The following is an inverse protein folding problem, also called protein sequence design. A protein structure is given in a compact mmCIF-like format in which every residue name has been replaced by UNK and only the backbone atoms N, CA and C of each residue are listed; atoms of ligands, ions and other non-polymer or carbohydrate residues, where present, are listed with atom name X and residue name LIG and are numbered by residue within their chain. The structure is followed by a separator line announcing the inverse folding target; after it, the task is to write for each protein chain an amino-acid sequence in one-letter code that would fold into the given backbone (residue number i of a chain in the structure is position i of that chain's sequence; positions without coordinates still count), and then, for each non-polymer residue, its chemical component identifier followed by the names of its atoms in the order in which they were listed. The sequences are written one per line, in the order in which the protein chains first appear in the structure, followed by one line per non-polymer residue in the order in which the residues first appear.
data_IF_922597024446
#
_entry.id   IF_922597024446
#
_cell.length_a   1.000
_cell.length_b   1.000
_cell.length_c   1.000
_cell.angle_alpha   90.00
_cell.angle_beta   90.00
_cell.angle_gamma   90.00
#
_symmetry.space_group_name_H-M   'P 1'
#
loop_
_entity.id
_entity.type
_entity.pdbx_description
1 polymer ?
#
# COMPACT_ATOMS: atom_id res chain seq x y z
N UNK A 1 -1.60 12.04 -16.28
CA UNK A 1 -2.76 11.89 -15.36
C UNK A 1 -1.98 10.80 -14.11
N UNK A 2 -2.30 11.28 -13.28
CA UNK A 2 -1.87 10.24 -11.87
C UNK A 2 -3.06 9.12 -11.59
N UNK A 3 -2.10 7.66 -12.49
CA UNK A 3 -2.90 6.49 -12.11
C UNK A 3 -2.63 6.32 -10.82
N UNK A 4 -3.54 6.85 -9.70
CA UNK A 4 -3.07 6.25 -8.47
C UNK A 4 -4.07 4.99 -8.29
N UNK A 5 -2.78 4.12 -7.28
CA UNK A 5 -3.17 3.14 -6.56
C UNK A 5 -4.24 2.73 -5.97
N UNK A 6 -4.81 3.88 -5.57
CA UNK A 6 -5.85 4.03 -4.33
C UNK A 6 -7.45 4.86 -5.23
N UNK A 7 -8.51 4.64 -4.72
CA UNK A 7 -9.56 4.85 -5.26
C UNK A 7 -10.45 5.72 -4.02
N UNK A 8 -11.32 6.72 -4.02
CA UNK A 8 -11.55 7.45 -3.08
C UNK A 8 -13.16 6.21 -2.44
N UNK A 9 -12.93 5.85 -1.25
CA UNK A 9 -14.21 5.34 -0.91
C UNK A 9 -15.32 5.80 -0.09
N UNK A 10 -16.78 6.01 -0.34
CA UNK A 10 -17.54 6.66 0.66
C UNK A 10 -17.17 6.25 1.95
N UNK A 11 -17.90 7.37 2.85
CA UNK A 11 -17.80 6.50 4.40
C UNK A 11 -19.04 5.99 4.38
N UNK A 12 -19.13 5.17 3.99
CA UNK A 12 -20.26 4.26 4.60
C UNK A 12 -21.47 5.12 5.27
N UNK A 13 -22.65 5.60 4.19
CA UNK A 13 -23.79 6.27 4.62
C UNK A 13 -24.17 6.00 5.87
N UNK A 14 -24.06 6.99 6.98
CA UNK A 14 -24.36 6.82 8.50
C UNK A 14 -25.60 7.42 8.50
N UNK A 15 -26.09 6.36 9.42
CA UNK A 15 -27.43 6.54 9.59
C UNK A 15 -27.58 7.69 10.37
N UNK A 16 -28.48 8.59 10.60
CA UNK A 16 -28.78 9.88 11.09
C UNK A 16 -28.63 9.68 12.64
N UNK A 17 -28.89 8.65 13.85
CA UNK A 17 -27.90 8.20 15.09
C UNK A 17 -26.60 8.10 15.02
N UNK A 18 -25.94 7.33 13.84
CA UNK A 18 -24.39 7.35 13.87
C UNK A 18 -23.93 9.07 13.51
N UNK A 19 -24.59 9.76 12.84
CA UNK A 19 -24.17 11.41 12.92
C UNK A 19 -24.05 12.13 13.66
N UNK A 20 -24.93 12.01 14.65
CA UNK A 20 -25.36 12.24 15.76
C UNK A 20 -24.34 12.03 17.20
N UNK A 21 -23.66 10.77 17.07
CA UNK A 21 -23.03 10.23 17.80
C UNK A 21 -21.90 9.38 16.86
N UNK A 22 -20.64 10.38 16.93
CA UNK A 22 -19.21 10.46 15.89
C UNK A 22 -18.41 9.25 16.46
N UNK A 23 -18.80 7.76 16.48
CA UNK A 23 -17.93 6.90 17.24
C UNK A 23 -16.82 6.69 16.45
N UNK A 24 -15.70 7.09 17.30
CA UNK A 24 -14.52 6.85 16.79
C UNK A 24 -14.07 5.03 16.40
N UNK A 25 -13.80 4.63 15.13
CA UNK A 25 -13.43 3.17 14.89
C UNK A 25 -12.58 3.26 13.47
N UNK A 26 -11.38 2.13 14.08
CA UNK A 26 -10.56 1.59 12.94
C UNK A 26 -11.06 1.53 11.49
N UNK A 27 -12.18 0.85 11.17
CA UNK A 27 -12.61 0.92 10.13
C UNK A 27 -13.12 2.35 9.36
N UNK A 28 -12.81 3.51 10.42
CA UNK A 28 -13.30 4.52 10.08
C UNK A 28 -11.36 4.96 9.15
N UNK A 29 -11.27 4.96 10.66
CA UNK A 29 -9.68 5.30 10.61
C UNK A 29 -8.84 5.20 8.98
N UNK A 30 -9.16 3.50 8.35
CA UNK A 30 -8.73 3.20 7.14
C UNK A 30 -9.14 3.50 5.59
N UNK A 31 -10.86 4.01 6.11
CA UNK A 31 -11.30 4.64 4.83
C UNK A 31 -10.76 6.28 4.86
N UNK A 32 -10.23 6.79 6.05
CA UNK A 32 -9.72 8.63 5.85
C UNK A 32 -8.37 7.91 5.14
N UNK A 33 -7.71 6.82 5.43
CA UNK A 33 -6.41 7.03 5.29
C UNK A 33 -6.37 6.98 3.85
N UNK A 34 -6.77 5.53 2.98
CA UNK A 34 -7.60 5.15 1.64
C UNK A 34 -7.36 6.92 0.83
N UNK A 35 -8.75 7.15 1.61
CA UNK A 35 -9.23 8.68 0.81
C UNK A 35 -7.93 9.37 0.66
N UNK A 36 -7.14 9.75 1.82
CA UNK A 36 -6.15 10.55 2.08
C UNK A 36 -4.79 10.31 0.56
N UNK A 37 -4.19 9.03 0.22
CA UNK A 37 -3.92 8.72 -0.16
C UNK A 37 -4.49 8.18 -2.06
N UNK A 38 -5.42 8.62 -2.29
CA UNK A 38 -6.43 8.59 -2.88
C UNK A 38 -6.51 9.88 -3.70
N UNK A 39 -6.60 10.73 -2.82
CA UNK A 39 -6.72 12.59 -2.93
C UNK A 39 -5.20 13.02 -3.59
N UNK A 40 -3.89 12.59 -2.55
CA UNK A 40 -2.99 13.46 -2.17
C UNK A 40 -1.69 12.74 -3.03
N UNK A 41 -0.82 13.08 -3.93
CA UNK A 41 0.56 12.59 -3.65
C UNK A 41 0.93 12.14 -2.36
N UNK A 42 1.89 11.04 -2.59
CA UNK A 42 2.44 10.49 -1.28
C UNK A 42 3.52 11.59 -0.47
N UNK A 43 4.18 12.29 -1.98
CA UNK A 43 4.70 13.73 -1.45
C UNK A 43 4.38 14.51 -0.63
N UNK A 44 3.09 14.89 -0.72
CA UNK A 44 2.48 16.13 -0.22
C UNK A 44 1.57 15.71 1.52
N UNK A 45 1.51 13.85 1.65
CA UNK A 45 1.10 13.63 2.61
C UNK A 45 1.99 13.63 4.14
N UNK A 46 1.87 14.16 5.11
CA UNK A 46 2.40 14.02 6.20
C UNK A 46 2.19 13.06 7.39
N UNK A 47 3.13 13.07 8.39
CA UNK A 47 3.52 11.70 9.37
C UNK A 47 2.21 12.19 10.24
N UNK A 48 2.14 13.06 10.42
CA UNK A 48 0.93 14.07 11.53
C UNK A 48 -0.22 14.13 11.11
N UNK A 49 -0.28 14.09 9.76
CA UNK A 49 -2.13 13.74 8.82
C UNK A 49 -2.69 12.52 9.20
N UNK A 50 -1.48 11.36 9.13
CA UNK A 50 -1.91 9.80 9.54
C UNK A 50 -1.84 9.64 11.00
N UNK A 51 -1.25 10.20 11.86
CA UNK A 51 -1.47 10.10 13.16
C UNK A 51 -2.72 11.00 13.93
N UNK A 52 -3.12 11.89 13.03
CA UNK A 52 -4.26 12.70 13.46
C UNK A 52 -5.22 11.43 13.64
N UNK A 53 -5.56 10.98 12.10
CA UNK A 53 -6.51 10.21 11.72
C UNK A 53 -6.23 9.01 12.87
N UNK A 54 -5.01 8.08 12.99
CA UNK A 54 -5.31 6.94 13.92
C UNK A 54 -5.84 7.25 15.46
N UNK A 55 -5.21 8.47 15.81
CA UNK A 55 -5.50 9.06 17.09
C UNK A 55 -7.57 9.71 17.12
N UNK A 56 -7.59 10.22 16.42
CA UNK A 56 -9.09 10.44 16.42
C UNK A 56 -10.06 9.40 16.48
N UNK A 57 -9.43 8.43 15.93
CA UNK A 57 -10.22 7.34 15.40
C UNK A 57 -9.98 5.93 16.26
N UNK A 58 -9.07 6.31 17.55
CA UNK A 58 -8.64 5.28 18.27
C UNK A 58 -8.02 4.10 17.92
N UNK A 59 -7.41 3.65 16.54
CA UNK A 59 -6.82 2.60 15.97
C UNK A 59 -5.88 2.21 15.69
N UNK A 60 -4.91 2.82 16.28
CA UNK A 60 -3.24 2.75 16.43
C UNK A 60 -3.15 1.41 17.10
N UNK A 61 -3.44 0.60 17.83
CA UNK A 61 -3.03 -0.60 19.50
C UNK A 61 -4.17 -1.76 18.31
N UNK A 62 -4.71 -1.64 17.41
CA UNK A 62 -5.80 -2.68 17.21
C UNK A 62 -5.06 -3.28 15.75
N UNK A 63 -4.74 -5.37 16.04
CA UNK A 63 -4.11 -5.48 14.86
C UNK A 63 -4.60 -5.32 13.42
N UNK A 64 -5.87 -5.74 14.13
CA UNK A 64 -6.69 -5.52 12.10
C UNK A 64 -6.71 -4.31 11.48
N UNK A 65 -6.23 -3.11 12.35
CA UNK A 65 -5.95 -1.66 11.85
C UNK A 65 -4.50 -1.44 11.18
N UNK A 66 -3.70 -2.47 12.34
CA UNK A 66 -2.05 -2.57 11.58
C UNK A 66 -2.60 -3.63 9.94
N UNK A 67 -2.92 -5.04 9.85
CA UNK A 67 -2.83 -5.14 8.84
C UNK A 67 -3.57 -4.23 7.33
N UNK A 68 -4.35 -3.98 7.61
CA UNK A 68 -4.68 -3.07 6.66
C UNK A 68 -3.92 -1.82 6.48
N UNK A 69 -3.34 -1.04 7.28
CA UNK A 69 -1.92 -0.17 6.70
C UNK A 69 -0.89 -0.93 6.39
N UNK A 70 -0.61 -2.04 6.63
CA UNK A 70 0.46 -2.45 5.98
C UNK A 70 -0.62 -3.25 4.50
N UNK A 71 -1.86 -3.35 4.17
CA UNK A 71 -2.72 -3.77 2.93
C UNK A 71 -2.47 -2.31 1.80
N UNK A 72 -2.20 -1.07 2.30
CA UNK A 72 -2.10 0.03 1.18
C UNK A 72 -0.36 0.05 0.73
N UNK A 73 0.54 -0.39 1.75
CA UNK A 73 1.96 -0.42 1.65
C UNK A 73 2.14 -1.54 0.02
N UNK A 74 1.18 -2.69 -0.01
CA UNK A 74 1.02 -3.48 -0.57
C UNK A 74 0.60 -3.58 -1.94
N UNK A 75 -0.88 -2.65 -1.56
CA UNK A 75 -1.31 -2.02 -2.74
C UNK A 75 -0.43 -0.89 -4.02
N UNK A 76 0.23 -0.14 -2.76
CA UNK A 76 1.26 0.57 -3.89
C UNK A 76 2.20 -0.13 -4.52
N UNK A 77 2.98 -0.89 -3.90
CA UNK A 77 3.49 -2.02 -4.35
C UNK A 77 3.46 -2.66 -5.45
N UNK A 78 2.37 -3.38 -5.84
CA UNK A 78 1.45 -3.98 -6.84
C UNK A 78 1.41 -3.29 -8.00
N UNK A 79 0.84 -1.78 -7.75
CA UNK A 79 0.64 -0.75 -8.55
C UNK A 79 1.98 -0.35 -9.47
N UNK A 80 3.20 -0.20 -8.55
CA UNK A 80 4.60 -0.26 -9.32
C UNK A 80 5.20 -0.89 -9.81
N UNK A 81 4.22 -2.37 -9.56
CA UNK A 81 4.94 -3.77 -10.57
C UNK A 81 4.33 -4.23 -11.50
N UNK A 82 2.99 -3.32 -11.75
CA UNK A 82 2.54 -3.85 -12.73
C UNK A 82 2.83 -3.88 -14.06
N UNK A 83 3.98 -2.86 -14.31
CA UNK A 83 4.55 -2.88 -15.90
C UNK A 83 6.02 -3.15 -15.59
N UNK A 84 6.03 -4.22 -14.93
CA UNK A 84 7.68 -4.94 -14.78
C UNK A 84 8.36 -3.72 -14.75
N UNK A 85 8.38 -2.58 -14.25
CA UNK A 85 9.52 -1.60 -14.44
C UNK A 85 9.05 -0.66 -12.97
N UNK A 86 9.83 -0.29 -12.11
CA UNK A 86 9.90 0.51 -11.15
C UNK A 86 11.18 1.46 -10.87
N UNK A 87 10.42 3.15 -11.02
CA UNK A 87 10.86 3.97 -11.27
C UNK A 87 11.49 4.47 -10.41
N UNK A 88 13.06 5.26 -10.47
CA UNK A 88 13.19 5.72 -9.08
C UNK A 88 12.71 6.70 -8.58
N UNK A 89 11.22 7.29 -8.63
CA UNK A 89 9.79 8.18 -8.69
C UNK A 89 9.05 7.47 -7.32
N UNK A 90 9.10 5.84 -7.98
CA UNK A 90 7.99 4.62 -7.27
C UNK A 90 8.89 4.22 -6.01
N UNK A 91 9.89 4.15 -6.31
CA UNK A 91 11.29 3.67 -4.93
C UNK A 91 10.94 5.04 -3.96
N UNK A 92 11.05 6.04 -4.35
CA UNK A 92 11.30 7.36 -3.76
C UNK A 92 9.90 7.03 -2.38
N UNK A 93 9.07 7.47 -3.40
CA UNK A 93 7.51 7.11 -2.74
C UNK A 93 7.44 5.99 -2.01
N UNK A 94 7.38 4.56 -2.28
CA UNK A 94 7.96 3.12 -0.99
C UNK A 94 8.17 3.71 -0.42
N UNK A 95 9.52 4.13 -0.35
CA UNK A 95 10.22 4.64 1.02
C UNK A 95 9.22 5.81 1.94
N UNK A 96 8.90 6.48 1.01
CA UNK A 96 8.04 7.49 1.92
C UNK A 96 7.01 6.98 2.83
N UNK A 97 6.19 6.20 2.19
CA UNK A 97 4.80 5.33 2.58
C UNK A 97 5.07 4.67 3.38
N UNK A 98 6.49 3.90 3.61
CA UNK A 98 6.68 3.20 4.49
C UNK A 98 6.76 3.93 5.92
N UNK A 99 7.34 5.05 5.45
CA UNK A 99 7.90 5.85 6.59
C UNK A 99 6.37 6.78 7.26
N UNK A 100 5.43 7.19 6.02
CA UNK A 100 3.91 7.49 6.96
C UNK A 100 3.50 6.71 7.62
N UNK A 101 3.66 5.48 6.68
CA UNK A 101 2.42 4.03 7.84
C UNK A 101 3.35 3.54 8.77
N UNK A 102 4.16 4.08 9.15
CA UNK A 102 5.57 3.27 9.95
C UNK A 102 5.46 2.31 10.07
N UNK A 103 5.86 0.98 9.09
CA UNK A 103 5.85 0.18 9.04
C UNK A 103 7.00 -0.57 9.73
N UNK A 104 7.12 -1.56 10.17
CA UNK A 104 8.31 -2.16 10.35
C UNK A 104 9.30 -3.04 9.40
N UNK A 105 10.20 -3.15 9.27
CA UNK A 105 10.78 -3.81 8.29
C UNK A 105 10.41 -5.17 8.41
N UNK A 106 10.10 -6.14 9.41
CA UNK A 106 9.75 -7.49 9.26
C UNK A 106 8.09 -7.41 8.50
N UNK A 107 7.10 -6.98 8.65
CA UNK A 107 6.05 -6.41 8.26
C UNK A 107 6.38 -5.68 6.29
N UNK A 108 7.25 -5.06 6.55
CA UNK A 108 7.60 -4.73 4.72
C UNK A 108 8.25 -5.96 4.09
N UNK A 109 9.10 -6.58 4.82
CA UNK A 109 9.46 -8.19 4.28
C UNK A 109 8.29 -8.89 3.51
N UNK A 110 7.40 -9.17 4.71
CA UNK A 110 5.92 -9.70 4.49
C UNK A 110 5.31 -9.54 3.02
N UNK A 111 5.03 -8.02 3.21
CA UNK A 111 4.38 -7.15 1.90
C UNK A 111 5.25 -7.88 0.80
N UNK A 112 6.70 -7.80 0.85
CA UNK A 112 7.43 -7.84 -0.94
C UNK A 112 7.42 -9.20 -1.01
N UNK A 113 7.42 -10.10 -0.21
CA UNK A 113 7.04 -11.89 -0.40
C UNK A 113 5.97 -12.13 -0.62
N UNK A 114 4.50 -11.45 -0.49
CA UNK A 114 2.94 -11.87 -0.11
C UNK A 114 3.21 -11.11 -1.84
N UNK A 115 3.32 -10.47 -2.45
CA UNK A 115 3.27 -9.27 -3.36
C UNK A 115 3.78 -9.61 -4.30
N UNK A 116 5.16 -10.40 -4.53
CA UNK A 116 6.37 -11.04 -5.00
C UNK A 116 5.59 -12.32 -5.80
N UNK A 117 5.08 -13.16 -4.39
CA UNK A 117 3.89 -14.55 -4.84
C UNK A 117 2.94 -14.44 -5.71
N UNK A 118 2.45 -13.18 -5.08
CA UNK A 118 1.47 -12.83 -6.64
C UNK A 118 1.38 -12.66 -7.46
N UNK A 119 2.48 -11.73 -8.05
CA UNK A 119 2.90 -11.27 -9.65
C UNK A 119 4.12 -12.37 -10.60
N UNK A 120 4.74 -12.60 -9.22
CA UNK A 120 5.98 -13.59 -10.12
C UNK A 120 5.19 -14.70 -9.86
N UNK A 121 5.03 -15.63 -8.86
CA UNK A 121 5.53 -16.75 -8.91
C UNK A 121 4.24 -17.81 -9.90
N UNK A 122 3.31 -16.64 -9.51
CA UNK A 122 1.77 -17.50 -10.36
C UNK A 122 2.35 -17.26 -11.95
N UNK A 123 2.46 -15.86 -12.33
CA UNK A 123 2.33 -16.02 -13.92
C UNK A 123 3.70 -16.48 -13.89
N UNK A 124 5.31 -16.74 -13.74
CA UNK A 124 6.51 -17.14 -13.74
C UNK A 124 6.03 -18.79 -13.96
N UNK A 125 5.14 -19.45 -13.16
CA UNK A 125 5.38 -20.86 -12.90
C UNK A 125 3.77 -21.07 -14.37
N UNK A 126 3.03 -20.04 -15.03
CA UNK A 126 2.46 -20.33 -16.11
C UNK A 126 3.72 -19.95 -17.20
N UNK A 127 4.90 -18.67 -17.09
CA UNK A 127 5.59 -18.82 -18.24
C UNK A 127 6.60 -19.60 -18.65
N UNK A 128 7.24 -20.16 -17.33
CA UNK A 128 8.02 -21.21 -17.27
C UNK A 128 7.37 -22.86 -18.69
N UNK A 129 6.09 -22.75 -18.05
CA UNK A 129 5.23 -23.78 -18.60
C UNK A 129 5.26 -23.29 -20.63
N UNK A 130 5.14 -22.16 -21.11
CA UNK A 130 5.16 -21.39 -21.89
C UNK A 130 6.58 -20.83 -22.45
N UNK A 131 7.78 -21.59 -22.06
CA UNK A 131 9.26 -21.37 -22.16
C UNK A 131 9.65 -20.35 -23.16
N UNK A 132 9.25 -18.83 -22.10
CA UNK A 132 10.01 -17.54 -22.80
C UNK A 132 10.03 -16.77 -21.16
N UNK A 133 11.12 -16.11 -20.72
CA UNK A 133 11.58 -14.99 -20.14
C UNK A 133 12.63 -14.12 -20.85
N UNK A 134 12.21 -12.85 -21.02
CA UNK A 134 12.72 -11.72 -21.39
C UNK A 134 14.03 -11.54 -20.46
N UNK A 135 14.59 -10.99 -21.32
CA UNK A 135 15.92 -10.31 -20.54
C UNK A 135 15.49 -9.19 -19.51
N UNK A 136 14.25 -8.41 -20.12
CA UNK A 136 13.80 -7.59 -18.90
C UNK A 136 13.24 -7.80 -17.89
N UNK A 137 12.33 -8.66 -18.03
CA UNK A 137 11.94 -9.49 -16.35
C UNK A 137 13.00 -10.05 -15.64
N UNK A 138 13.96 -11.10 -16.08
CA UNK A 138 15.23 -11.32 -15.17
C UNK A 138 16.31 -9.42 -14.72
N UNK A 139 16.16 -8.74 -16.12
CA UNK A 139 16.76 -7.09 -14.97
C UNK A 139 15.70 -6.51 -13.57
N UNK A 140 14.88 -6.64 -14.14
CA UNK A 140 13.68 -6.31 -13.24
C UNK A 140 13.87 -7.03 -11.41
N UNK A 141 13.94 -7.93 -11.72
CA UNK A 141 14.07 -8.85 -10.54
C UNK A 141 14.93 -8.89 -9.82
N UNK A 142 16.62 -8.74 -10.93
CA UNK A 142 17.66 -8.65 -10.02
C UNK A 142 17.80 -6.95 -9.43
N UNK A 143 16.81 -6.19 -9.99
CA UNK A 143 17.07 -4.42 -9.21
C UNK A 143 15.78 -4.28 -8.10
N UNK A 144 14.73 -5.39 -8.04
CA UNK A 144 13.75 -5.57 -7.08
C UNK A 144 14.65 -6.01 -5.62
N UNK A 145 15.63 -6.98 -5.83
CA UNK A 145 16.29 -8.00 -4.74
C UNK A 145 17.45 -6.84 -4.06
N UNK A 146 17.85 -5.63 -5.01
CA UNK A 146 19.00 -5.21 -4.30
C UNK A 146 18.15 -3.70 -4.16
N UNK A 147 17.13 -3.39 -4.27
CA UNK A 147 16.06 -2.04 -3.83
C UNK A 147 15.52 -2.87 -2.54
N UNK A 148 15.51 -3.89 -1.93
CA UNK A 148 14.84 -4.06 -0.68
C UNK A 148 15.61 -4.74 -0.23
N UNK A 149 17.18 -5.48 0.07
CA UNK A 149 17.87 -5.76 0.46
C UNK A 149 18.43 -4.27 1.30
#
# INVERSE_FOLDING_TARGET
MFNNAFKRMPLKKRNLFQKLFHRPSPDIAVIEINNLLATLSIENISISEIAAIEKKNKAYAKKDFRAHVAAFYATYLQHCLKNLYVSDTEIKRLKMLKKLLSLDMPTILQQHAKVGDELYHKPFKEAISDSSLTRSETSFLFKLEKTFH
#
